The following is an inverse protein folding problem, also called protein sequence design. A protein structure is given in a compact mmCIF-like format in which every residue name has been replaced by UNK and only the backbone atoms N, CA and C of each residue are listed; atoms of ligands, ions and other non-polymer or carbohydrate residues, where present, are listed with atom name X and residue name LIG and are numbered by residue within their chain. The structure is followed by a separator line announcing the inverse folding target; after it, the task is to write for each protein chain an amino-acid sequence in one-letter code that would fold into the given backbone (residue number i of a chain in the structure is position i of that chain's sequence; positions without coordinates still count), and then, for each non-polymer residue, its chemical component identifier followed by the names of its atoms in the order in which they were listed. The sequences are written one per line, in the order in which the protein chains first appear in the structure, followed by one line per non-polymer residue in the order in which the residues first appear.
data_IF_795073970085
#
_entry.id   IF_795073970085
#
_cell.length_a   1.000
_cell.length_b   1.000
_cell.length_c   1.000
_cell.angle_alpha   90.00
_cell.angle_beta   90.00
_cell.angle_gamma   90.00
#
_symmetry.space_group_name_H-M   'P 1'
#
loop_
_entity.id
_entity.type
_entity.pdbx_description
1 polymer ?
#
# COMPACT_ATOMS: atom_id res chain seq x y z
N UNK A 1 -19.64 15.06 39.34
CA UNK A 1 -18.57 15.52 38.41
C UNK A 1 -17.73 14.49 37.69
N UNK A 2 -17.62 14.44 36.39
CA UNK A 2 -16.70 13.88 35.28
C UNK A 2 -15.48 13.58 35.64
N UNK A 3 -14.69 12.62 35.41
CA UNK A 3 -12.90 12.47 36.08
C UNK A 3 -12.43 13.61 35.26
N UNK A 4 -12.42 14.74 34.30
CA UNK A 4 -11.65 15.08 33.46
C UNK A 4 -12.55 16.68 34.50
N UNK A 5 -13.43 16.93 34.64
CA UNK A 5 -14.15 18.03 35.42
C UNK A 5 -13.47 18.02 36.83
N UNK A 6 -13.51 16.70 37.23
CA UNK A 6 -13.15 16.66 39.09
C UNK A 6 -11.13 17.16 39.51
N UNK A 7 -10.90 16.87 37.89
CA UNK A 7 -9.20 17.39 38.14
C UNK A 7 -8.99 18.54 37.32
N UNK A 8 -9.41 19.45 36.68
CA UNK A 8 -9.86 20.54 36.64
C UNK A 8 -10.24 21.06 37.85
N UNK A 9 -10.88 20.94 38.45
CA UNK A 9 -11.45 21.74 39.50
C UNK A 9 -10.85 21.52 40.82
N UNK A 10 -9.76 20.34 40.85
CA UNK A 10 -9.14 20.01 41.61
C UNK A 10 -7.47 21.25 41.17
N UNK A 11 -6.96 21.26 40.65
CA UNK A 11 -5.97 22.29 40.13
C UNK A 11 -6.27 23.55 40.26
N UNK A 12 -7.60 23.87 39.81
CA UNK A 12 -7.63 25.49 40.46
C UNK A 12 -7.84 25.44 41.72
N UNK A 13 -8.18 24.33 42.68
CA UNK A 13 -8.14 24.64 44.35
C UNK A 13 -6.58 24.07 44.96
N UNK A 14 -5.87 23.97 44.07
CA UNK A 14 -4.37 24.33 44.56
C UNK A 14 -3.95 25.54 44.54
N UNK A 15 -4.24 26.74 44.04
CA UNK A 15 -3.62 27.61 43.52
C UNK A 15 -4.56 29.11 43.59
N UNK A 16 -5.66 28.74 44.62
CA UNK A 16 -6.33 29.85 44.75
C UNK A 16 -7.23 29.57 46.29
N UNK A 17 -7.81 30.79 46.62
CA UNK A 17 -8.84 30.59 47.64
C UNK A 17 -10.12 29.74 47.36
N UNK A 18 -9.93 28.84 48.24
CA UNK A 18 -10.70 27.65 48.05
C UNK A 18 -12.29 27.37 47.76
N UNK A 19 -12.90 27.91 48.95
CA UNK A 19 -14.44 28.76 48.81
C UNK A 19 -14.59 29.64 47.83
N UNK A 20 -13.94 30.54 47.46
CA UNK A 20 -13.79 31.78 46.17
C UNK A 20 -13.94 30.77 44.98
N UNK A 21 -13.09 29.76 44.68
CA UNK A 21 -12.33 29.67 43.66
C UNK A 21 -13.40 28.29 43.39
N UNK A 22 -14.24 27.13 44.39
CA UNK A 22 -15.03 26.57 44.22
C UNK A 22 -16.48 26.78 43.55
N UNK A 23 -16.91 27.76 44.12
CA UNK A 23 -18.07 29.19 44.06
C UNK A 23 -17.88 29.47 42.20
N UNK A 24 -16.95 29.90 42.27
CA UNK A 24 -16.74 30.54 40.82
C UNK A 24 -16.69 29.49 39.39
N UNK A 25 -16.11 28.55 40.05
CA UNK A 25 -16.45 27.29 39.25
C UNK A 25 -17.42 26.75 38.61
N UNK A 26 -18.61 26.63 39.54
CA UNK A 26 -19.85 26.19 39.36
C UNK A 26 -21.03 27.44 38.91
N UNK A 27 -20.27 28.44 38.95
CA UNK A 27 -20.78 29.70 38.64
C UNK A 27 -20.71 30.45 37.21
N UNK A 28 -19.44 29.99 36.58
CA UNK A 28 -18.94 29.99 35.91
C UNK A 28 -20.17 29.95 34.36
N UNK A 29 -20.27 30.58 33.47
CA UNK A 29 -21.16 30.68 32.36
C UNK A 29 -20.28 29.58 31.25
N UNK A 30 -21.19 28.65 30.73
CA UNK A 30 -21.03 27.67 29.51
C UNK A 30 -19.97 27.90 28.69
N UNK A 31 -18.76 27.48 28.90
CA UNK A 31 -18.11 27.64 27.82
C UNK A 31 -17.63 26.52 26.80
N UNK A 32 -18.65 25.77 26.09
CA UNK A 32 -18.68 24.57 24.98
C UNK A 32 -17.51 24.58 24.42
N UNK A 33 -16.24 23.27 24.43
CA UNK A 33 -15.38 23.60 23.96
C UNK A 33 -15.46 21.53 23.66
N UNK A 34 -14.48 21.71 22.52
CA UNK A 34 -14.25 20.24 22.21
C UNK A 34 -13.16 20.06 22.01
N UNK A 35 -12.59 19.16 23.23
CA UNK A 35 -10.92 18.47 23.07
C UNK A 35 -10.56 17.38 22.00
N UNK A 36 -9.17 16.99 22.53
CA UNK A 36 -8.45 15.65 21.45
C UNK A 36 -9.27 14.85 21.70
N UNK A 37 -10.13 14.44 22.99
CA UNK A 37 -10.52 13.12 23.42
C UNK A 37 -12.24 12.78 23.43
N UNK A 38 -12.24 14.20 24.08
CA UNK A 38 -13.72 14.70 24.95
C UNK A 38 -14.11 15.88 24.08
N UNK A 39 -15.67 16.15 25.23
CA UNK A 39 -15.62 17.50 25.06
C UNK A 39 -16.02 17.73 26.47
N UNK A 40 -15.83 19.60 26.75
CA UNK A 40 -15.90 20.11 28.17
C UNK A 40 -17.19 21.36 28.03
N UNK A 41 -17.96 21.48 29.06
CA UNK A 41 -19.21 22.30 29.21
C UNK A 41 -18.21 23.78 29.73
N UNK A 42 -16.98 23.78 30.61
CA UNK A 42 -16.49 24.61 30.88
C UNK A 42 -15.04 24.73 30.00
N UNK A 43 -14.54 25.83 29.89
CA UNK A 43 -13.23 25.64 29.55
C UNK A 43 -12.29 25.60 30.41
N UNK A 44 -11.40 24.43 29.98
CA UNK A 44 -10.07 24.02 30.80
C UNK A 44 -8.81 24.39 30.23
N UNK A 45 -7.97 24.63 31.38
CA UNK A 45 -6.40 24.95 31.14
C UNK A 45 -5.75 24.58 29.94
N UNK A 46 -6.40 23.35 29.32
CA UNK A 46 -5.43 22.69 28.57
C UNK A 46 -5.82 22.50 27.30
N UNK A 47 -6.81 23.29 26.79
CA UNK A 47 -7.89 23.01 26.26
C UNK A 47 -7.26 24.23 24.66
N UNK A 48 -6.88 23.98 23.72
CA UNK A 48 -6.73 24.46 22.69
C UNK A 48 -7.26 24.21 21.50
N UNK A 49 -8.72 24.18 21.71
CA UNK A 49 -9.87 23.48 20.49
C UNK A 49 -10.94 24.26 20.56
N UNK A 50 -11.70 23.83 19.62
CA UNK A 50 -13.10 24.29 18.87
C UNK A 50 -14.03 24.80 20.15
N UNK A 51 -14.20 26.03 19.83
CA UNK A 51 -15.37 26.70 20.83
C UNK A 51 -16.50 26.78 20.18
N UNK A 52 -17.62 26.68 20.73
CA UNK A 52 -19.54 26.27 20.68
C UNK A 52 -20.00 27.32 20.96
N UNK A 53 -21.03 28.03 20.58
CA UNK A 53 -21.90 29.23 21.02
C UNK A 53 -22.77 27.71 21.94
N UNK A 54 -23.48 27.08 21.81
CA UNK A 54 -24.02 26.48 22.68
C UNK A 54 -23.61 24.83 23.01
N UNK A 55 -23.69 24.38 24.41
CA UNK A 55 -23.45 22.91 24.67
C UNK A 55 -24.18 22.03 23.66
N UNK A 56 -25.57 22.42 22.97
CA UNK A 56 -26.49 21.10 22.01
C UNK A 56 -25.43 21.39 20.96
N UNK A 57 -24.65 22.65 20.28
CA UNK A 57 -24.65 22.63 19.31
C UNK A 57 -22.64 21.56 19.20
N UNK A 58 -22.30 21.77 20.08
CA UNK A 58 -21.10 21.29 20.68
C UNK A 58 -21.25 19.16 20.55
N UNK A 59 -22.43 19.23 21.29
CA UNK A 59 -22.97 17.91 21.36
C UNK A 59 -23.16 16.97 20.30
N UNK A 60 -24.12 17.98 18.99
CA UNK A 60 -24.44 17.82 17.90
C UNK A 60 -23.42 17.46 16.86
N UNK A 61 -22.25 18.13 17.37
CA UNK A 61 -21.43 18.03 16.41
C UNK A 61 -20.09 16.91 16.90
N UNK A 62 -19.87 16.60 18.50
CA UNK A 62 -19.01 15.29 18.63
C UNK A 62 -20.01 13.88 18.56
N UNK A 63 -20.99 14.35 18.76
CA UNK A 63 -21.91 12.99 18.10
C UNK A 63 -22.05 12.43 16.93
N UNK A 64 -22.32 13.58 16.06
CA UNK A 64 -22.28 13.24 14.77
C UNK A 64 -20.76 12.37 13.98
N UNK A 65 -19.88 13.21 14.20
CA UNK A 65 -18.39 12.99 14.38
C UNK A 65 -18.10 11.20 14.44
N UNK A 66 -18.24 11.47 15.89
CA UNK A 66 -18.40 10.52 16.38
C UNK A 66 -18.91 8.78 15.45
N UNK A 67 -20.45 9.41 15.52
CA UNK A 67 -21.28 8.22 14.64
C UNK A 67 -20.29 7.79 13.57
N UNK A 68 -20.31 9.00 12.85
CA UNK A 68 -19.59 9.06 11.13
C UNK A 68 -18.19 7.88 11.46
N UNK A 69 -17.28 8.02 12.15
CA UNK A 69 -15.79 7.65 12.48
C UNK A 69 -16.48 6.27 13.13
N UNK A 70 -17.25 5.89 14.33
CA UNK A 70 -17.76 4.60 14.36
C UNK A 70 -18.00 3.89 13.05
N UNK A 71 -18.59 4.13 12.24
CA UNK A 71 -19.42 3.53 11.13
C UNK A 71 -18.24 3.08 10.00
N UNK A 72 -17.09 4.35 10.22
CA UNK A 72 -16.26 4.21 9.20
C UNK A 72 -15.01 2.61 9.42
N UNK A 73 -14.31 3.20 11.02
CA UNK A 73 -14.02 1.97 11.57
C UNK A 73 -15.08 0.50 11.33
N UNK A 74 -16.21 0.67 11.52
CA UNK A 74 -16.57 -0.63 11.52
C UNK A 74 -17.02 -1.25 10.20
N UNK A 75 -16.68 -0.69 9.12
CA UNK A 75 -16.67 -1.08 7.85
C UNK A 75 -15.79 -1.11 7.13
N UNK A 76 -14.75 -0.06 7.15
CA UNK A 76 -13.16 -0.47 6.83
C UNK A 76 -12.43 -1.69 7.49
N UNK A 77 -12.90 -1.70 9.20
CA UNK A 77 -12.47 -2.76 9.86
C UNK A 77 -12.59 -3.93 9.43
N UNK A 78 -13.56 -4.42 8.60
CA UNK A 78 -13.88 -5.56 8.35
C UNK A 78 -13.30 -5.46 6.95
N UNK A 79 -13.19 -4.56 6.45
CA UNK A 79 -12.41 -4.63 5.07
C UNK A 79 -10.69 -4.95 5.16
N UNK A 80 -10.04 -4.53 5.97
CA UNK A 80 -8.92 -4.13 6.44
C UNK A 80 -8.45 -5.53 7.03
N UNK A 81 -9.43 -6.30 7.94
CA UNK A 81 -9.14 -7.34 8.25
C UNK A 81 -8.71 -8.78 7.12
N UNK A 82 -9.92 -8.22 6.44
CA UNK A 82 -10.02 -9.15 4.95
C UNK A 82 -8.95 -8.77 4.31
N UNK A 83 -8.37 -7.75 3.87
CA UNK A 83 -6.64 -7.45 3.23
C UNK A 83 -5.80 -7.76 3.92
N UNK A 84 -5.71 -7.48 4.88
CA UNK A 84 -4.70 -8.17 6.25
C UNK A 84 -4.43 -10.02 5.74
N UNK A 85 -5.41 -10.19 6.32
CA UNK A 85 -5.68 -12.11 5.94
C UNK A 85 -4.81 -11.85 4.33
N UNK A 86 -5.61 -11.75 3.19
CA UNK A 86 -4.45 -12.10 2.07
C UNK A 86 -3.59 -11.68 2.07
N UNK A 87 -3.18 -10.28 2.46
CA UNK A 87 -1.85 -10.26 2.51
C UNK A 87 -0.53 -11.08 2.75
N UNK A 88 -1.01 -11.64 4.64
CA UNK A 88 -0.64 -12.70 5.02
C UNK A 88 -0.10 -13.55 4.52
N UNK A 89 -1.74 -14.42 3.52
CA UNK A 89 -1.55 -15.62 2.65
C UNK A 89 -0.59 -15.59 2.02
N UNK A 90 -0.65 -14.33 0.67
CA UNK A 90 0.53 -14.15 -0.09
C UNK A 90 1.84 -13.82 0.53
N UNK A 91 1.57 -13.54 1.03
CA UNK A 91 3.24 -13.30 2.06
C UNK A 91 3.62 -14.53 2.26
N UNK A 92 3.06 -15.77 2.62
CA UNK A 92 3.64 -16.90 3.31
C UNK A 92 3.19 -17.71 1.80
N UNK A 93 2.56 -17.72 0.90
CA UNK A 93 2.61 -18.17 -0.84
C UNK A 93 4.17 -17.34 -1.24
N UNK A 94 4.41 -16.94 -1.05
CA UNK A 94 5.79 -15.50 -2.01
C UNK A 94 7.39 -16.54 -1.48
N UNK A 95 7.27 -16.43 0.12
CA UNK A 95 8.18 -17.28 0.87
C UNK A 95 8.72 -18.71 0.40
N UNK A 96 7.23 -19.38 0.54
CA UNK A 96 6.97 -20.77 0.21
C UNK A 96 7.51 -20.95 -1.75
N UNK A 97 7.31 -20.25 -2.77
CA UNK A 97 8.02 -19.98 -3.84
C UNK A 97 9.03 -20.03 -4.07
N UNK A 98 9.86 -18.68 -3.54
CA UNK A 98 11.20 -18.24 -3.62
C UNK A 98 12.07 -19.21 -2.70
N UNK A 99 11.29 -20.13 -1.49
CA UNK A 99 12.01 -21.07 -0.67
C UNK A 99 11.98 -22.59 -2.38
N UNK A 100 10.99 -22.52 -3.30
CA UNK A 100 11.08 -23.74 -3.88
C UNK A 100 11.92 -22.99 -5.10
N UNK A 101 12.13 -21.71 -5.57
CA UNK A 101 12.94 -21.42 -6.69
C UNK A 101 14.37 -22.09 -6.28
N UNK A 102 14.46 -21.41 -4.97
CA UNK A 102 16.13 -21.56 -4.33
C UNK A 102 16.87 -23.15 -4.43
N UNK A 103 15.49 -24.05 -4.26
CA UNK A 103 16.02 -25.43 -4.53
C UNK A 103 16.08 -26.09 -5.71
N UNK A 104 15.88 -24.80 -7.08
CA UNK A 104 16.15 -25.18 -8.43
C UNK A 104 17.67 -24.83 -8.50
N UNK A 105 18.83 -24.33 -7.99
CA UNK A 105 19.98 -23.88 -8.47
C UNK A 105 20.59 -24.83 -8.64
N UNK A 106 20.19 -25.72 -7.85
CA UNK A 106 21.82 -27.41 -8.84
C UNK A 106 21.07 -27.82 -9.93
N UNK A 107 20.10 -27.21 -10.89
CA UNK A 107 19.96 -27.70 -12.03
C UNK A 107 20.93 -27.65 -13.02
N UNK A 108 21.95 -26.50 -13.12
CA UNK A 108 23.32 -26.80 -14.06
C UNK A 108 24.20 -28.16 -13.37
N UNK A 109 23.98 -28.43 -12.29
CA UNK A 109 24.81 -29.95 -11.78
C UNK A 109 24.48 -30.85 -12.28
N UNK A 110 22.70 -31.12 -12.45
CA UNK A 110 22.61 -31.96 -13.37
C UNK A 110 22.66 -32.39 -14.80
N UNK A 111 23.22 -31.17 -15.44
CA UNK A 111 23.29 -30.86 -16.83
C UNK A 111 24.61 -31.75 -17.25
N UNK A 112 25.65 -30.97 -16.38
CA UNK A 112 27.27 -31.33 -16.35
C UNK A 112 27.53 -32.76 -15.99
N UNK A 113 26.45 -33.55 -14.97
CA UNK A 113 26.39 -35.04 -14.51
C UNK A 113 26.23 -35.69 -16.20
N UNK A 114 25.19 -35.14 -16.09
CA UNK A 114 24.38 -35.60 -17.52
C UNK A 114 25.69 -35.87 -18.66
N UNK A 115 26.30 -34.32 -19.44
CA UNK A 115 27.31 -34.63 -20.15
C UNK A 115 28.32 -35.52 -19.81
N UNK A 116 28.71 -35.21 -18.81
CA UNK A 116 30.29 -36.38 -18.02
C UNK A 116 29.52 -37.61 -18.36
N UNK A 117 28.72 -38.26 -18.09
CA UNK A 117 28.30 -39.57 -18.34
C UNK A 117 27.76 -39.84 -19.49
N UNK A 118 27.69 -38.73 -20.50
CA UNK A 118 27.47 -39.20 -22.25
C UNK A 118 28.98 -39.10 -23.02
N UNK A 119 29.94 -37.96 -21.95
CA UNK A 119 31.41 -37.99 -22.69
C UNK A 119 31.97 -38.91 -22.39
N UNK A 120 31.94 -39.71 -21.10
CA UNK A 120 33.10 -40.75 -20.66
C UNK A 120 32.09 -42.47 -20.19
N UNK A 121 31.33 -41.64 -21.37
CA UNK A 121 30.00 -43.27 -21.13
C UNK A 121 30.86 -44.81 -21.83
N UNK A 122 32.20 -45.04 -22.18
CA UNK A 122 33.05 -46.03 -22.39
C UNK A 122 33.44 -46.42 -20.91
N UNK A 123 33.26 -45.81 -19.81
CA UNK A 123 34.36 -45.83 -18.68
C UNK A 123 32.51 -45.97 -17.25
N UNK A 124 31.79 -45.84 -18.19
CA UNK A 124 30.63 -45.99 -17.09
C UNK A 124 30.23 -47.44 -16.88
N UNK A 125 30.35 -48.15 -16.01
CA UNK A 125 30.33 -49.55 -16.01
C UNK A 125 28.70 -50.03 -15.91
N UNK A 126 28.11 -51.13 -15.99
CA UNK A 126 26.63 -51.33 -15.74
C UNK A 126 26.43 -51.81 -14.49
N UNK A 127 25.57 -52.13 -13.72
CA UNK A 127 25.08 -52.96 -13.35
C UNK A 127 25.74 -52.26 -11.56
N UNK A 128 26.56 -50.63 -11.70
CA UNK A 128 26.91 -50.03 -10.69
C UNK A 128 26.15 -49.05 -9.68
N UNK A 129 26.29 -48.49 -8.54
CA UNK A 129 25.07 -47.64 -7.99
C UNK A 129 26.29 -46.22 -8.38
N UNK A 130 27.38 -46.13 -8.62
CA UNK A 130 28.08 -44.53 -8.87
C UNK A 130 29.48 -44.65 -10.00
N UNK A 131 30.14 -43.76 -10.23
CA UNK A 131 31.13 -43.80 -11.14
C UNK A 131 31.65 -42.80 -10.69
N UNK A 132 33.09 -42.64 -10.90
CA UNK A 132 34.03 -41.30 -10.58
C UNK A 132 34.18 -41.20 -12.01
N UNK A 133 34.39 -39.23 -12.22
CA UNK A 133 34.84 -39.43 -13.70
C UNK A 133 35.79 -38.28 -13.26
N UNK A 134 36.29 -37.97 -14.52
CA UNK A 134 37.35 -36.39 -14.44
C UNK A 134 36.14 -35.68 -15.03
N UNK A 135 35.65 -34.51 -14.04
CA UNK A 135 35.21 -33.17 -14.09
C UNK A 135 36.38 -31.76 -15.09
N UNK A 136 35.68 -32.21 -16.42
CA UNK A 136 36.77 -30.60 -17.23
C UNK A 136 36.53 -29.47 -16.63
N UNK A 137 35.09 -29.25 -16.38
CA UNK A 137 33.88 -27.91 -15.96
C UNK A 137 35.56 -27.39 -14.21
N UNK A 138 35.76 -28.13 -13.58
CA UNK A 138 36.14 -27.76 -12.04
C UNK A 138 38.04 -28.70 -12.58
N UNK A 139 38.32 -29.33 -13.22
CA UNK A 139 39.52 -30.27 -13.11
C UNK A 139 39.67 -31.09 -11.91
N UNK A 140 38.38 -31.83 -11.26
CA UNK A 140 38.84 -32.09 -10.13
C UNK A 140 37.40 -33.45 -10.80
N UNK A 141 38.20 -34.67 -9.88
CA UNK A 141 37.36 -35.93 -9.85
C UNK A 141 36.08 -35.75 -9.72
N UNK A 142 34.84 -36.14 -10.13
CA UNK A 142 33.14 -35.95 -9.62
C UNK A 142 32.92 -37.54 -9.55
N UNK A 143 32.17 -37.38 -8.53
CA UNK A 143 31.53 -39.08 -8.13
C UNK A 143 30.43 -38.78 -8.55
N UNK A 144 29.31 -39.32 -9.39
CA UNK A 144 27.83 -39.00 -9.77
C UNK A 144 27.65 -41.03 -9.75
N UNK A 145 25.96 -40.41 -8.58
CA UNK A 145 25.01 -41.35 -8.23
C UNK A 145 24.33 -42.12 -9.66
N UNK A 146 24.62 -43.46 -9.99
CA UNK A 146 23.76 -44.34 -10.98
C UNK A 146 22.99 -45.05 -10.64
N UNK A 147 21.66 -45.45 -11.45
CA UNK A 147 20.75 -46.54 -10.92
C UNK A 147 20.89 -47.64 -11.62
N UNK A 148 21.52 -48.58 -10.55
CA UNK A 148 21.94 -50.02 -11.33
C UNK A 148 20.74 -51.08 -11.94
N UNK A 149 19.29 -50.72 -12.17
CA UNK A 149 18.56 -50.69 -13.08
C UNK A 149 18.80 -50.39 -14.61
N UNK A 150 19.35 -48.79 -15.05
CA UNK A 150 19.45 -48.49 -16.13
C UNK A 150 20.75 -48.71 -16.34
N UNK A 151 20.92 -48.68 -17.85
CA UNK A 151 21.58 -48.27 -18.68
C UNK A 151 22.74 -46.98 -18.38
N UNK A 152 24.23 -47.18 -18.93
CA UNK A 152 24.92 -45.79 -18.08
C UNK A 152 24.08 -44.67 -19.54
N UNK A 153 23.92 -45.38 -20.72
CA UNK A 153 23.13 -43.76 -21.23
C UNK A 153 21.59 -43.82 -20.67
N UNK A 154 20.73 -44.57 -20.01
CA UNK A 154 19.40 -43.97 -19.73
C UNK A 154 19.85 -43.36 -17.94
N UNK A 155 20.78 -44.01 -17.96
CA UNK A 155 21.65 -42.55 -16.41
C UNK A 155 21.79 -41.44 -16.88
N UNK A 156 22.26 -41.00 -17.83
CA UNK A 156 22.70 -39.61 -18.52
C UNK A 156 21.21 -39.12 -18.68
N UNK A 157 20.72 -39.92 -19.57
CA UNK A 157 19.00 -39.16 -19.92
C UNK A 157 18.30 -38.92 -18.65
N UNK A 158 18.37 -39.73 -17.54
CA UNK A 158 18.00 -39.24 -15.92
C UNK A 158 17.88 -37.97 -15.69
N UNK A 159 19.61 -37.89 -16.07
CA UNK A 159 20.66 -36.13 -15.56
C UNK A 159 19.94 -35.48 -16.41
N UNK A 160 19.71 -35.18 -17.78
CA UNK A 160 19.49 -34.48 -18.66
C UNK A 160 17.45 -34.44 -18.36
N UNK A 161 16.88 -35.17 -17.98
CA UNK A 161 15.28 -35.33 -17.63
C UNK A 161 15.27 -34.60 -16.47
N UNK A 162 15.84 -34.51 -15.50
CA UNK A 162 16.07 -33.41 -14.30
C UNK A 162 16.28 -32.23 -14.46
N UNK A 163 17.05 -31.80 -15.45
CA UNK A 163 17.92 -30.84 -15.46
C UNK A 163 16.58 -29.76 -16.36
N UNK A 164 16.14 -30.72 -17.24
CA UNK A 164 14.74 -29.88 -17.93
C UNK A 164 13.54 -29.66 -16.88
N UNK A 165 13.21 -30.41 -16.15
CA UNK A 165 12.60 -30.70 -15.27
C UNK A 165 12.62 -29.24 -14.17
N UNK A 166 14.17 -29.32 -13.73
CA UNK A 166 14.02 -27.89 -12.71
C UNK A 166 14.37 -27.05 -13.60
N UNK A 167 15.02 -26.67 -14.82
CA UNK A 167 14.74 -25.73 -16.05
C UNK A 167 13.37 -25.14 -15.96
N UNK A 168 12.13 -25.46 -16.19
CA UNK A 168 11.02 -25.22 -16.88
C UNK A 168 10.30 -24.66 -15.44
N UNK A 169 10.55 -25.66 -14.01
CA UNK A 169 10.15 -24.93 -12.91
C UNK A 169 10.76 -23.73 -12.28
N UNK A 170 11.81 -23.59 -12.80
CA UNK A 170 12.55 -21.90 -12.33
C UNK A 170 11.66 -20.87 -13.31
N UNK A 171 11.43 -21.05 -14.78
CA UNK A 171 10.53 -20.51 -15.54
C UNK A 171 9.06 -20.20 -15.00
N UNK A 172 8.65 -21.39 -14.33
CA UNK A 172 7.32 -21.29 -13.99
C UNK A 172 7.09 -20.57 -12.52
N UNK A 173 8.46 -20.81 -12.01
CA UNK A 173 8.35 -20.29 -10.31
C UNK A 173 8.61 -18.60 -10.23
N UNK A 174 9.53 -18.13 -11.27
CA UNK A 174 9.52 -16.71 -11.91
C UNK A 174 8.19 -16.28 -12.30
N UNK A 175 7.53 -16.76 -12.92
CA UNK A 175 6.63 -15.83 -12.88
C UNK A 175 5.41 -15.96 -12.08
N UNK A 176 5.27 -17.20 -11.08
CA UNK A 176 4.32 -17.35 -10.34
C UNK A 176 4.79 -15.90 -9.07
N UNK A 177 6.07 -15.65 -8.90
CA UNK A 177 6.71 -15.12 -7.60
C UNK A 177 6.36 -13.73 -8.19
N UNK A 178 6.26 -13.46 -9.68
CA UNK A 178 5.51 -12.28 -10.08
C UNK A 178 4.88 -11.61 -9.56
N UNK A 179 3.96 -12.40 -10.16
CA UNK A 179 2.31 -11.98 -9.57
C UNK A 179 2.35 -12.05 -8.46
N UNK A 180 2.65 -13.32 -7.53
CA UNK A 180 2.14 -13.02 -5.88
C UNK A 180 2.73 -11.23 -5.81
N UNK A 181 3.76 -11.04 -5.89
CA UNK A 181 4.64 -9.59 -5.98
C UNK A 181 3.70 -8.39 -6.33
N UNK A 182 3.03 -8.87 -7.01
CA UNK A 182 2.33 -7.60 -7.84
C UNK A 182 0.85 -8.17 -6.86
N UNK A 183 -0.14 -8.76 -6.56
CA UNK A 183 -0.46 -9.32 -5.84
C UNK A 183 -0.73 -8.31 -4.18
N UNK A 184 0.64 -8.91 -3.59
CA UNK A 184 0.63 -7.95 -2.52
C UNK A 184 0.83 -6.32 -2.85
N UNK A 185 2.04 -5.98 -3.64
CA UNK A 185 2.09 -4.50 -3.68
C UNK A 185 0.17 -3.95 -4.17
N UNK A 186 -0.55 -4.53 -5.23
CA UNK A 186 -2.13 -3.79 -4.91
C UNK A 186 -3.01 -4.11 -3.38
N UNK A 187 -2.69 -5.18 -2.57
CA UNK A 187 -3.12 -5.47 -1.58
C UNK A 187 -2.40 -3.93 -0.59
N UNK A 188 -1.43 -4.07 -0.62
CA UNK A 188 -1.07 -2.64 0.42
C UNK A 188 -1.65 -1.23 -0.11
N UNK A 189 -1.78 -1.40 -1.58
CA UNK A 189 -2.25 0.07 -1.94
C UNK A 189 -3.66 0.48 -1.68
N UNK A 190 -4.72 -0.96 -1.52
CA UNK A 190 -5.70 -1.18 -0.60
C UNK A 190 -6.14 -0.37 0.75
N UNK A 191 -4.67 -1.11 1.77
CA UNK A 191 -4.68 -1.26 3.20
C UNK A 191 -4.29 0.49 3.08
N UNK A 192 -3.29 0.93 2.69
CA UNK A 192 -3.01 2.21 2.51
C UNK A 192 -4.57 3.35 2.10
N UNK A 193 -4.95 2.97 1.32
CA UNK A 193 -6.34 3.61 1.18
C UNK A 193 -7.25 3.78 1.59
N UNK A 194 -7.74 2.22 2.81
CA UNK A 194 -8.82 2.26 3.67
C UNK A 194 -8.11 2.78 4.90
N UNK A 195 -7.22 2.85 4.72
CA UNK A 195 -6.36 3.45 6.47
C UNK A 195 -6.68 5.17 6.22
N UNK A 196 -7.15 5.63 5.53
CA UNK A 196 -7.43 7.44 4.90
C UNK A 196 -8.67 7.65 4.43
N UNK A 197 -9.85 6.25 4.39
CA UNK A 197 -11.02 6.18 3.81
C UNK A 197 -12.54 7.11 4.60
N UNK A 198 -12.59 7.80 3.73
CA UNK A 198 -14.57 8.11 4.48
C UNK A 198 -15.10 7.12 4.11
N UNK A 199 -16.51 7.21 4.68
CA UNK A 199 -17.37 5.93 4.71
C UNK A 199 -17.81 6.10 3.21
N UNK A 200 -18.10 6.73 2.62
CA UNK A 200 -18.06 7.12 0.76
C UNK A 200 -16.89 6.07 0.15
N UNK A 201 -15.76 6.32 0.32
CA UNK A 201 -14.38 5.57 -0.24
C UNK A 201 -14.42 4.34 0.41
N UNK A 202 -14.60 3.67 1.64
CA UNK A 202 -14.74 2.40 2.39
C UNK A 202 -15.89 1.72 1.12
N UNK A 203 -16.67 2.44 0.67
CA UNK A 203 -17.93 1.54 -0.12
C UNK A 203 -17.20 1.25 -1.69
N UNK A 204 -16.73 2.58 -2.17
CA UNK A 204 -15.94 2.01 -3.49
C UNK A 204 -14.91 1.25 -3.36
N UNK A 205 -13.78 1.18 -2.30
CA UNK A 205 -12.97 -0.08 -2.18
C UNK A 205 -13.40 -1.25 -1.73
N UNK A 206 -14.53 -1.35 -1.49
CA UNK A 206 -15.47 -2.62 -1.21
C UNK A 206 -15.87 -3.06 -2.52
N UNK A 207 -16.35 -2.31 -3.70
CA UNK A 207 -16.33 -2.35 -4.84
C UNK A 207 -15.93 -2.59 -6.03
N UNK A 208 -14.09 -1.92 -5.50
CA UNK A 208 -12.73 -2.45 -6.46
C UNK A 208 -12.76 -4.14 -6.32
N UNK A 209 -12.58 -4.30 -4.56
CA UNK A 209 -12.11 -5.80 -4.03
C UNK A 209 -13.16 -6.82 -4.75
N UNK A 210 -14.25 -6.29 -4.76
CA UNK A 210 -15.57 -7.44 -5.46
C UNK A 210 -14.90 -7.52 -6.74
N UNK A 211 -14.80 -6.55 -7.92
CA UNK A 211 -14.41 -6.51 -9.02
C UNK A 211 -13.12 -7.37 -9.36
N UNK A 212 -12.13 -7.26 -8.38
CA UNK A 212 -11.04 -8.12 -8.21
C UNK A 212 -10.32 -9.51 -8.25
N UNK A 213 -11.81 -9.72 -7.36
CA UNK A 213 -12.11 -11.08 -6.62
C UNK A 213 -11.63 -11.51 -5.62
N UNK A 214 -11.58 -10.44 -4.69
CA UNK A 214 -11.13 -10.61 -3.62
C UNK A 214 -11.84 -11.01 -2.14
N UNK A 215 -13.57 -10.06 -2.87
CA UNK A 215 -14.14 -10.31 -2.11
C UNK A 215 -15.42 -10.51 -2.87
N UNK A 216 -16.32 -11.74 -2.31
CA UNK A 216 -17.54 -11.72 -2.82
C UNK A 216 -18.55 -10.92 -2.72
N UNK A 217 -19.73 -10.42 -3.84
CA UNK A 217 -20.53 -9.54 -3.13
C UNK A 217 -21.82 -10.14 -3.22
N UNK A 218 -22.23 -9.91 -2.02
CA UNK A 218 -23.74 -10.20 -1.03
C UNK A 218 -24.84 -9.95 -1.59
N UNK A 219 -26.11 -11.23 -1.88
CA UNK A 219 -27.39 -10.75 -2.62
C UNK A 219 -27.84 -9.61 -2.14
N UNK A 220 -28.32 -8.64 -2.92
CA UNK A 220 -28.84 -7.60 -2.80
C UNK A 220 -28.25 -6.13 -2.58
N UNK A 221 -26.68 -6.54 -2.37
CA UNK A 221 -26.06 -5.26 -2.65
C UNK A 221 -26.00 -4.68 -3.90
N UNK A 222 -26.21 -3.58 -3.61
CA UNK A 222 -26.64 -2.21 -4.69
C UNK A 222 -25.07 -1.89 -4.99
N UNK A 223 -25.14 -1.70 -6.57
CA UNK A 223 -23.88 -1.61 -7.12
C UNK A 223 -23.40 0.20 -6.75
N UNK A 224 -22.34 0.63 -6.02
CA UNK A 224 -21.98 1.63 -5.82
C UNK A 224 -21.43 2.67 -6.85
N UNK A 225 -21.65 3.99 -7.33
CA UNK A 225 -21.35 4.85 -8.41
C UNK A 225 -20.02 5.18 -7.72
N UNK A 226 -19.10 5.33 -8.70
CA UNK A 226 -17.70 5.70 -8.36
C UNK A 226 -17.95 7.48 -8.20
N UNK A 227 -16.97 7.97 -7.59
CA UNK A 227 -16.90 8.96 -6.93
C UNK A 227 -15.90 9.71 -7.81
N UNK A 228 -16.05 10.77 -8.70
CA UNK A 228 -14.72 11.40 -9.29
C UNK A 228 -13.22 11.61 -8.38
N UNK A 229 -11.93 11.59 -8.73
CA UNK A 229 -11.19 11.87 -7.95
C UNK A 229 -11.12 13.16 -7.54
N UNK A 230 -10.97 13.69 -6.23
CA UNK A 230 -11.05 14.86 -5.40
C UNK A 230 -9.89 15.70 -5.99
N UNK A 231 -10.45 17.53 -5.81
CA UNK A 231 -9.93 18.59 -6.23
C UNK A 231 -9.65 19.38 -5.28
N UNK A 232 -8.21 19.40 -5.41
CA UNK A 232 -7.27 20.31 -4.71
C UNK A 232 -7.28 21.87 -5.27
N UNK A 233 -6.84 23.33 -4.86
CA UNK A 233 -6.46 24.38 -4.86
C UNK A 233 -5.02 24.52 -4.77
N UNK A 234 -4.21 24.50 -5.90
CA UNK A 234 -2.57 24.62 -5.60
C UNK A 234 -2.77 26.08 -4.91
N UNK A 235 -1.45 26.35 -4.43
CA UNK A 235 -0.87 27.47 -3.85
C UNK A 235 -0.84 28.71 -4.15
N UNK A 236 -0.87 28.92 -6.00
CA UNK A 236 -0.81 29.70 -7.03
C UNK A 236 -2.59 30.40 -7.29
N UNK A 237 -3.80 29.56 -6.20
CA UNK A 237 -5.45 29.97 -6.53
C UNK A 237 -5.75 30.03 -7.78
N UNK A 238 -5.35 29.35 -8.64
CA UNK A 238 -6.16 28.59 -10.18
C UNK A 238 -5.41 27.19 -10.48
N UNK A 239 -4.52 26.52 -10.01
CA UNK A 239 -4.27 25.21 -10.74
C UNK A 239 -5.20 24.78 -9.95
N UNK A 240 -5.44 23.70 -10.43
CA UNK A 240 -6.15 22.62 -9.69
C UNK A 240 -5.40 20.99 -10.01
N UNK A 241 -5.26 20.12 -9.05
CA UNK A 241 -4.63 19.15 -8.80
C UNK A 241 -5.67 17.68 -8.37
N UNK A 242 -5.78 16.89 -9.20
CA UNK A 242 -6.56 15.61 -8.74
C UNK A 242 -5.53 14.91 -8.26
N UNK A 243 -6.55 14.16 -6.96
CA UNK A 243 -5.90 13.08 -6.64
C UNK A 243 -6.99 11.79 -6.37
N UNK A 244 -6.48 10.68 -6.96
CA UNK A 244 -7.74 9.32 -6.73
C UNK A 244 -7.67 8.56 -5.29
N UNK A 245 -8.54 8.88 -5.20
CA UNK A 245 -8.60 8.10 -3.88
C UNK A 245 -8.33 6.55 -3.12
N UNK A 246 -8.52 5.87 -4.34
CA UNK A 246 -8.74 4.43 -4.74
C UNK A 246 -7.97 3.95 -5.77
N UNK A 247 -7.56 2.55 -6.45
CA UNK A 247 -7.13 1.75 -7.39
C UNK A 247 -7.88 2.51 -8.46
N UNK A 248 -9.21 2.41 -8.19
CA UNK A 248 -9.78 2.46 -9.43
C UNK A 248 -9.81 3.88 -9.93
N UNK A 249 -10.01 5.04 -9.20
CA UNK A 249 -10.28 6.28 -9.34
C UNK A 249 -8.55 6.89 -9.97
N UNK A 250 -7.46 6.14 -9.16
CA UNK A 250 -5.82 6.13 -9.40
C UNK A 250 -5.58 5.54 -11.43
N UNK A 251 -6.48 4.48 -11.42
CA UNK A 251 -6.89 3.96 -12.79
C UNK A 251 -7.03 5.01 -14.04
N UNK A 252 -8.45 5.80 -13.24
CA UNK A 252 -9.57 6.59 -14.50
C UNK A 252 -8.76 7.92 -14.50
N UNK A 253 -8.29 8.40 -13.37
CA UNK A 253 -7.04 9.74 -13.10
C UNK A 253 -5.98 8.95 -14.25
N UNK A 254 -5.43 8.46 -14.08
CA UNK A 254 -3.75 8.37 -15.28
C UNK A 254 -4.05 8.11 -16.16
N UNK A 255 -5.21 7.49 -16.67
CA UNK A 255 -5.31 6.97 -18.29
C UNK A 255 -6.84 7.41 -19.21
N UNK A 256 -7.80 7.58 -18.32
CA UNK A 256 -9.24 8.33 -18.88
C UNK A 256 -9.27 9.89 -18.91
N UNK A 257 -8.37 10.55 -17.70
CA UNK A 257 -9.31 11.79 -17.24
C UNK A 257 -7.16 13.31 -17.80
N UNK A 258 -6.70 12.27 -17.48
CA UNK A 258 -5.50 13.34 -17.00
C UNK A 258 -4.51 13.05 -19.08
N UNK A 259 -4.42 14.46 -19.51
CA UNK A 259 -4.09 14.86 -20.67
C UNK A 259 -2.44 13.91 -21.12
N UNK A 260 -1.74 14.04 -22.03
CA UNK A 260 -0.70 13.81 -22.23
C UNK A 260 0.64 14.34 -21.99
N UNK A 261 0.31 15.17 -21.78
CA UNK A 261 1.36 16.28 -21.11
C UNK A 261 1.21 16.67 -19.97
N UNK A 262 0.08 16.50 -19.32
CA UNK A 262 0.05 16.95 -17.66
C UNK A 262 0.92 16.32 -17.26
N UNK A 263 1.33 16.66 -15.95
CA UNK A 263 2.52 16.10 -14.66
C UNK A 263 1.30 15.25 -13.75
N UNK A 264 2.07 14.01 -13.59
CA UNK A 264 1.71 12.81 -13.14
C UNK A 264 2.39 12.97 -11.81
N UNK A 265 1.63 12.40 -10.12
CA UNK A 265 2.98 12.44 -9.35
C UNK A 265 2.60 10.90 -8.53
N UNK A 266 3.56 10.68 -7.65
CA UNK A 266 3.16 9.32 -6.62
C UNK A 266 4.57 8.94 -5.93
N UNK A 267 4.02 9.32 -4.87
CA UNK A 267 4.90 8.38 -3.94
C UNK A 267 5.78 7.45 -4.51
N UNK A 268 7.64 7.40 -4.15
CA UNK A 268 8.40 6.56 -4.87
C UNK A 268 8.48 5.21 -3.92
N UNK A 269 8.33 4.23 -4.53
CA UNK A 269 8.53 2.70 -4.37
C UNK A 269 7.67 2.44 -2.86
N UNK A 270 6.10 3.47 -3.06
CA UNK A 270 5.37 2.68 -1.14
C UNK A 270 4.35 3.11 -2.10
N UNK A 271 2.98 2.62 -1.56
CA UNK A 271 1.74 2.41 -1.86
C UNK A 271 1.26 4.01 -1.51
N UNK A 272 0.27 4.48 -2.53
CA UNK A 272 -0.01 5.66 -2.27
C UNK A 272 -0.97 6.12 -3.73
N UNK A 273 -1.72 7.30 -3.81
CA UNK A 273 -2.60 7.76 -4.69
C UNK A 273 -1.97 8.36 -5.92
N UNK A 274 -2.35 8.30 -6.83
CA UNK A 274 -1.82 9.22 -8.09
C UNK A 274 -2.89 10.19 -8.21
N UNK A 275 -1.57 11.58 -8.21
CA UNK A 275 -1.83 12.94 -8.33
C UNK A 275 -1.68 13.74 -9.68
N UNK A 276 -2.31 14.22 -10.02
CA UNK A 276 -2.32 14.68 -11.84
C UNK A 276 -2.22 16.65 -11.37
N UNK A 277 -1.49 17.23 -12.20
CA UNK A 277 -1.64 18.48 -12.04
C UNK A 277 -2.44 18.48 -13.81
N UNK A 278 -3.79 19.69 -13.90
CA UNK A 278 -4.79 19.30 -14.69
C UNK A 278 -4.51 20.87 -15.20
N UNK A 279 -5.10 20.81 -16.74
CA UNK A 279 -4.87 22.65 -17.40
C UNK A 279 -3.83 23.40 -16.93
N UNK A 280 -2.85 22.92 -16.42
CA UNK A 280 -1.18 24.13 -16.48
C UNK A 280 -0.56 22.87 -16.73
N UNK A 281 0.12 23.23 -18.33
CA UNK A 281 1.07 22.58 -18.81
C UNK A 281 2.70 23.05 -18.11
N UNK A 282 2.89 23.79 -17.55
CA UNK A 282 3.69 24.83 -17.46
C UNK A 282 3.72 25.10 -16.03
N UNK A 283 3.64 24.58 -15.00
CA UNK A 283 3.46 24.38 -13.83
C UNK A 283 4.96 25.25 -12.84
N UNK A 284 4.31 26.39 -11.85
CA UNK A 284 5.76 26.40 -11.12
C UNK A 284 5.96 25.48 -10.12
N UNK A 285 7.02 25.74 -9.64
CA UNK A 285 7.76 24.84 -8.77
C UNK A 285 7.26 24.78 -7.37
N UNK A 286 6.36 25.74 -6.97
CA UNK A 286 5.32 25.74 -5.90
C UNK A 286 4.60 24.41 -5.92
N UNK A 287 3.46 24.87 -7.10
CA UNK A 287 2.38 23.89 -7.58
C UNK A 287 2.66 22.29 -8.02
N UNK A 288 4.10 22.17 -7.86
CA UNK A 288 4.73 21.05 -8.26
C UNK A 288 5.14 20.28 -6.86
N UNK A 289 5.35 20.94 -6.19
CA UNK A 289 5.55 20.99 -4.63
C UNK A 289 4.26 20.27 -4.03
N UNK A 290 3.31 21.23 -4.68
CA UNK A 290 1.99 21.54 -3.56
C UNK A 290 1.41 19.63 -4.07
N UNK A 291 1.29 19.10 -5.67
CA UNK A 291 1.03 18.20 -5.91
C UNK A 291 2.41 17.28 -5.75
N UNK A 292 3.49 17.32 -4.85
CA UNK A 292 4.54 16.18 -4.61
C UNK A 292 3.82 15.84 -2.71
N UNK A 293 3.07 17.27 -2.33
CA UNK A 293 3.13 16.96 -0.62
C UNK A 293 1.98 16.06 -0.85
N UNK A 294 0.79 16.45 -1.92
CA UNK A 294 -0.48 15.48 -1.83
C UNK A 294 0.11 14.08 -2.62
N UNK A 295 0.77 13.76 -2.79
CA UNK A 295 1.09 12.51 -3.37
C UNK A 295 1.82 11.88 -1.89
N UNK A 296 2.73 12.71 -1.14
CA UNK A 296 3.18 12.09 0.21
C UNK A 296 2.50 12.00 0.72
N UNK A 297 0.98 12.63 1.14
CA UNK A 297 0.39 12.81 2.28
C UNK A 297 -0.93 11.37 2.25
N UNK A 298 -1.09 11.39 1.13
CA UNK A 298 -2.08 10.01 0.41
C UNK A 298 -0.87 8.93 0.05
N UNK A 299 -0.02 8.79 1.10
CA UNK A 299 0.71 7.50 0.58
C UNK A 299 0.71 7.17 2.19
N UNK A 300 1.36 5.45 2.05
CA UNK A 300 1.89 5.02 3.16
C UNK A 300 3.24 6.37 3.93
N UNK A 301 3.23 7.21 3.50
CA UNK A 301 4.88 7.95 4.19
C UNK A 301 4.27 8.87 4.89
N UNK A 302 2.51 9.01 4.63
CA UNK A 302 2.27 10.43 5.38
C UNK A 302 2.40 11.35 6.74
N UNK A 303 3.40 9.98 7.34
CA UNK A 303 3.99 10.82 8.46
C UNK A 303 5.37 10.98 8.91
N UNK A 304 6.03 10.49 7.40
CA UNK A 304 7.73 10.59 7.59
C UNK A 304 7.84 11.59 7.02
N UNK A 305 8.67 12.62 7.68
CA UNK A 305 9.54 13.50 7.61
C UNK A 305 10.06 14.14 6.27
N UNK A 306 10.42 13.06 5.14
CA UNK A 306 10.45 13.13 3.96
C UNK A 306 10.39 12.05 3.23
N UNK A 307 9.45 12.53 2.35
CA UNK A 307 8.87 11.46 1.47
C UNK A 307 9.42 11.90 -0.31
N UNK A 308 10.08 10.23 -0.66
CA UNK A 308 10.03 10.77 -2.51
C UNK A 308 9.39 10.40 -3.07
N UNK A 309 8.87 11.28 -3.93
CA UNK A 309 7.32 11.57 -5.12
C UNK A 309 8.33 11.83 -6.19
N UNK A 310 7.89 10.80 -7.40
CA UNK A 310 8.10 10.62 -7.92
C UNK A 310 6.95 11.57 -9.58
N UNK A 311 7.33 12.09 -9.98
CA UNK A 311 7.45 13.19 -11.25
C UNK A 311 7.53 13.05 -12.54
N UNK A 312 6.41 13.15 -13.69
CA UNK A 312 6.86 12.31 -14.90
C UNK A 312 5.43 12.88 -16.03
N UNK A 313 5.60 13.23 -16.85
CA UNK A 313 4.45 13.48 -17.88
C UNK A 313 3.74 12.27 -17.80
N UNK A 314 2.66 12.45 -18.20
CA UNK A 314 1.73 11.64 -18.37
C UNK A 314 1.78 10.39 -19.82
N UNK A 315 1.95 11.08 -20.53
CA UNK A 315 2.48 10.35 -22.15
C UNK A 315 3.53 9.09 -21.49
N UNK A 316 4.39 9.16 -20.69
CA UNK A 316 5.22 8.62 -20.46
C UNK A 316 4.82 7.13 -19.73
N UNK A 317 3.18 7.06 -19.05
CA UNK A 317 2.98 6.01 -18.02
C UNK A 317 2.85 5.00 -18.86
N UNK A 318 2.80 3.54 -18.66
CA UNK A 318 2.22 2.35 -19.42
C UNK A 318 1.55 1.38 -18.57
N UNK A 319 0.52 1.06 -18.70
CA UNK A 319 -0.38 -0.02 -17.97
C UNK A 319 0.45 -0.86 -18.52
N UNK A 320 0.65 -2.29 -17.59
CA UNK A 320 1.06 -3.65 -17.75
C UNK A 320 0.02 -4.50 -18.31
N UNK A 321 -0.19 -5.26 -19.01
CA UNK A 321 -1.41 -6.28 -19.57
C UNK A 321 -1.48 -7.38 -18.78
N UNK A 322 -2.66 -6.66 -18.27
CA UNK A 322 -3.40 -7.92 -17.08
C UNK A 322 -2.78 -7.20 -15.62
N UNK A 323 -2.27 -5.94 -15.76
CA UNK A 323 -1.66 -5.27 -14.29
C UNK A 323 -3.37 -5.15 -13.40
N UNK A 324 -2.94 -4.87 -12.17
CA UNK A 324 -3.93 -5.26 -11.32
C UNK A 324 -4.28 -3.58 -11.43
N UNK A 325 -5.71 -3.12 -11.10
CA UNK A 325 -5.84 -1.51 -10.86
C UNK A 325 -5.09 -0.46 -10.70
N UNK A 326 -4.95 0.54 -11.01
CA UNK A 326 -4.47 1.36 -10.06
C UNK A 326 -2.24 1.24 -10.66
N UNK A 327 -1.91 0.10 -11.09
CA UNK A 327 -0.65 -0.24 -11.80
C UNK A 327 -0.28 0.68 -12.76
N UNK A 328 0.78 1.25 -12.61
CA UNK A 328 2.01 1.82 -13.73
C UNK A 328 3.14 1.25 -13.89
N UNK A 329 4.14 1.26 -14.88
CA UNK A 329 5.23 1.70 -15.29
C UNK A 329 5.63 2.56 -15.86
N UNK A 330 6.86 3.57 -15.54
CA UNK A 330 7.49 4.61 -16.54
C UNK A 330 8.60 4.37 -16.07
N UNK A 331 9.56 5.34 -16.73
CA UNK A 331 11.23 5.22 -16.54
C UNK A 331 11.17 6.62 -16.86
N UNK A 332 12.79 7.32 -16.34
CA UNK A 332 12.92 9.13 -17.26
C UNK A 332 12.11 10.21 -16.32
N UNK A 333 11.69 9.54 -14.95
CA UNK A 333 10.79 10.37 -13.70
C UNK A 333 11.87 11.37 -13.24
N UNK A 334 11.39 12.13 -12.93
CA UNK A 334 12.04 13.20 -11.74
C UNK A 334 11.99 13.03 -10.33
N UNK A 335 12.65 12.89 -9.36
CA UNK A 335 12.37 12.78 -8.08
C UNK A 335 11.90 13.64 -6.77
N UNK A 336 11.04 14.36 -5.89
CA UNK A 336 10.86 15.02 -5.85
C UNK A 336 11.02 14.47 -4.26
N UNK A 337 11.68 15.32 -3.48
CA UNK A 337 11.29 15.53 -1.72
C UNK A 337 10.47 16.31 -0.68
N UNK A 338 9.84 15.54 -0.20
CA UNK A 338 8.80 16.46 0.56
C UNK A 338 8.23 16.41 1.64
N UNK A 339 7.85 17.02 2.51
CA UNK A 339 7.09 16.41 3.93
C UNK A 339 5.44 17.14 3.65
N UNK A 340 4.82 16.35 3.95
CA UNK A 340 3.51 16.17 3.99
C UNK A 340 2.87 17.04 4.93
N UNK A 341 2.21 18.11 4.96
CA UNK A 341 1.77 19.15 5.98
C UNK A 341 0.02 18.93 5.77
N UNK A 342 0.23 18.54 7.05
CA UNK A 342 -1.80 17.93 7.37
C UNK A 342 -2.20 19.48 7.45
N UNK A 343 -2.38 20.54 7.83
CA UNK A 343 -3.00 21.42 8.11
C UNK A 343 -2.99 22.20 6.14
N UNK A 344 -2.12 22.47 5.49
CA UNK A 344 -1.66 22.75 4.10
C UNK A 344 -2.66 22.08 3.02
N UNK A 345 -2.68 20.64 3.38
CA UNK A 345 -3.42 20.16 2.56
C UNK A 345 -5.07 19.78 2.80
N UNK A 346 -5.47 20.25 3.70
CA UNK A 346 -6.62 20.62 4.38
C UNK A 346 -7.12 21.65 3.93
N UNK A 347 -6.31 22.94 3.97
CA UNK A 347 -6.86 24.32 3.40
C UNK A 347 -6.65 24.39 1.95
N UNK A 348 -5.99 23.05 0.74
CA UNK A 348 -6.03 23.32 -0.23
C UNK A 348 -6.94 22.59 -0.83
N UNK A 349 -8.30 21.67 0.17
CA UNK A 349 -8.92 21.03 -0.27
C UNK A 349 -10.35 22.08 -1.05
N UNK A 350 -11.01 21.40 -1.94
CA UNK A 350 -12.25 22.17 -2.54
C UNK A 350 -13.54 21.70 -2.15
N UNK A 351 -14.47 21.84 -1.16
CA UNK A 351 -15.54 21.34 -1.45
C UNK A 351 -16.68 21.69 -1.93
N UNK A 352 -16.84 20.49 -2.27
CA UNK A 352 -18.26 20.44 -3.40
C UNK A 352 -19.56 20.80 -2.92
#
# INVERSE_FOLDING_TARGET
LGRDTAQELASRLETGEKLKTFRAFFEAPTDPRLTKKSFAALAFADSQEETFETLSDLLDHYYLDKAERDRVQQQAGELIRKVDNELEKNRKKLAKQEAELAATENAEDFRQKGELLTTFLHQVPNDQDQVTLDNYYTNQPITIALDKALTPSQNAQRYFKRYQKLKEAVKHLTSLIQETKETISYLETVETALAQASLSEVAEIREELIQTGFIKRRNREKIHKRKKPEKYLASDGKTIILVGRNNLQNEELTFKMAKKDELWFHAKDIPGSHVVITGNLNPSDEVKTDAAELAAYFSKGRLSNLVQVDMIETKKLNKPTGGKPGFVTYTGQKTLRVTPEEEKIKAMRINE
#
